data_IF_058762724133
#
_entry.id   IF_058762724133
#
_cell.length_a   1.000
_cell.length_b   1.000
_cell.length_c   1.000
_cell.angle_alpha   90.00
_cell.angle_beta   90.00
_cell.angle_gamma   90.00
#
_symmetry.space_group_name_H-M   'P 1'
#
loop_
_entity.id
_entity.type
_entity.pdbx_description
1 polymer ?
#
# COMPACT_ATOMS: atom_id res chain seq x y z
N UNK A 1 1.61 27.18 -17.66
CA UNK A 1 1.13 26.27 -18.64
C UNK A 1 -0.36 25.99 -18.30
N UNK A 2 -1.11 26.07 -19.14
CA UNK A 2 -2.38 25.96 -19.23
C UNK A 2 -2.80 24.08 -18.85
N UNK A 3 -3.59 24.36 -17.75
CA UNK A 3 -4.10 23.13 -17.29
C UNK A 3 -5.24 22.27 -18.33
N UNK A 4 -5.44 20.73 -18.05
CA UNK A 4 -6.74 20.37 -19.11
C UNK A 4 -8.06 21.15 -18.32
N UNK A 5 -8.32 21.75 -17.03
CA UNK A 5 -9.29 22.25 -16.72
C UNK A 5 -9.23 23.34 -16.73
N UNK A 6 -8.68 24.41 -17.27
CA UNK A 6 -8.63 25.58 -17.51
C UNK A 6 -8.52 25.70 -19.58
N UNK A 7 -8.34 24.82 -20.07
CA UNK A 7 -9.36 24.50 -21.73
C UNK A 7 -10.45 24.42 -21.43
N UNK A 8 -11.36 23.43 -20.80
CA UNK A 8 -12.26 22.95 -20.38
C UNK A 8 -13.10 23.77 -19.99
N UNK A 9 -12.84 25.01 -19.02
CA UNK A 9 -13.42 26.29 -18.67
C UNK A 9 -13.63 27.31 -20.00
N UNK A 10 -12.48 27.51 -20.17
CA UNK A 10 -12.70 28.60 -21.53
C UNK A 10 -13.75 27.92 -22.66
N UNK A 11 -13.91 26.35 -23.02
CA UNK A 11 -14.74 25.74 -23.77
C UNK A 11 -15.74 26.30 -23.84
N UNK A 12 -15.97 26.06 -22.15
CA UNK A 12 -17.36 26.53 -21.45
C UNK A 12 -18.00 27.87 -21.81
N UNK A 13 -16.64 29.27 -21.28
CA UNK A 13 -16.99 30.48 -21.73
C UNK A 13 -17.66 30.76 -23.23
N UNK A 14 -16.94 29.77 -23.72
CA UNK A 14 -17.34 30.03 -25.29
C UNK A 14 -18.51 29.68 -26.08
N UNK A 15 -19.02 28.50 -25.18
CA UNK A 15 -20.52 27.96 -25.52
C UNK A 15 -19.80 27.09 -26.49
N UNK A 16 -18.85 26.34 -26.76
CA UNK A 16 -18.36 25.29 -27.81
C UNK A 16 -18.70 23.88 -27.35
N UNK A 17 -20.53 23.61 -27.05
CA UNK A 17 -20.69 22.59 -26.60
C UNK A 17 -20.27 21.42 -27.13
N UNK A 18 -20.26 21.33 -28.61
CA UNK A 18 -19.61 20.02 -29.30
C UNK A 18 -18.04 19.75 -28.66
N UNK A 19 -17.49 20.34 -28.46
CA UNK A 19 -15.87 20.67 -28.19
C UNK A 19 -15.68 19.44 -26.60
N UNK A 20 -16.89 20.20 -26.24
CA UNK A 20 -17.17 19.72 -24.83
C UNK A 20 -16.96 18.07 -24.87
N UNK A 21 -18.34 17.99 -25.98
CA UNK A 21 -19.09 16.33 -25.90
C UNK A 21 -17.54 16.05 -26.18
N UNK A 22 -17.22 16.14 -27.43
CA UNK A 22 -15.70 15.63 -27.92
C UNK A 22 -14.78 14.91 -26.32
N UNK A 23 -14.25 15.80 -26.18
CA UNK A 23 -13.83 15.82 -23.72
C UNK A 23 -14.00 14.57 -23.43
N UNK A 24 -15.18 14.61 -23.17
CA UNK A 24 -16.18 14.05 -22.54
C UNK A 24 -15.72 12.84 -23.25
N UNK A 25 -16.54 12.46 -24.74
CA UNK A 25 -15.91 11.19 -24.94
C UNK A 25 -14.60 10.46 -25.33
N UNK A 26 -13.56 11.18 -24.70
CA UNK A 26 -12.12 11.18 -24.87
C UNK A 26 -11.92 10.31 -23.59
N UNK A 27 -12.35 11.32 -22.68
CA UNK A 27 -12.28 11.00 -20.97
C UNK A 27 -12.63 9.61 -20.60
N UNK A 28 -14.03 9.46 -21.18
CA UNK A 28 -15.08 7.59 -20.93
C UNK A 28 -13.80 7.33 -21.15
N UNK A 29 -13.08 7.38 -22.85
CA UNK A 29 -12.29 6.16 -23.33
C UNK A 29 -11.57 5.85 -22.46
N UNK A 30 -10.35 7.10 -22.21
CA UNK A 30 -9.53 7.27 -21.29
C UNK A 30 -9.59 6.07 -19.95
N UNK A 31 -10.62 6.18 -19.41
CA UNK A 31 -11.36 5.79 -18.28
C UNK A 31 -11.41 4.29 -18.18
N UNK A 32 -11.93 3.90 -19.51
CA UNK A 32 -12.55 2.52 -19.94
C UNK A 32 -10.52 1.65 -19.98
N UNK A 33 -9.97 2.56 -20.48
CA UNK A 33 -8.31 2.14 -20.95
C UNK A 33 -7.36 2.03 -19.82
N UNK A 34 -8.10 2.93 -18.78
CA UNK A 34 -7.10 2.97 -17.43
C UNK A 34 -6.87 1.52 -16.52
N UNK A 35 -6.15 1.03 -17.09
CA UNK A 35 -5.85 -0.12 -16.27
C UNK A 35 -5.34 0.33 -14.96
N UNK A 36 -6.23 0.17 -13.69
CA UNK A 36 -5.38 0.55 -12.13
C UNK A 36 -4.55 -0.81 -12.02
N UNK A 37 -3.11 -0.99 -12.29
CA UNK A 37 -2.27 -1.89 -12.15
C UNK A 37 -2.37 -1.78 -10.12
N UNK A 38 -2.77 -2.82 -9.70
CA UNK A 38 -2.71 -2.55 -7.70
C UNK A 38 -1.36 -2.26 -7.93
N UNK A 39 -1.13 -1.50 -7.34
CA UNK A 39 0.71 -0.84 -6.91
C UNK A 39 1.04 -2.12 -6.11
N UNK A 40 1.67 -2.88 -7.02
CA UNK A 40 2.42 -3.90 -6.16
C UNK A 40 3.48 -3.63 -5.32
N UNK A 41 3.53 -3.58 -3.77
CA UNK A 41 4.85 -3.48 -3.10
C UNK A 41 6.10 -3.79 -3.57
N UNK A 42 6.29 -3.09 -4.19
CA UNK A 42 8.14 -3.36 -4.06
C UNK A 42 8.11 -4.50 -2.88
N UNK A 43 8.08 -5.69 -3.12
CA UNK A 43 9.14 -6.79 -2.40
C UNK A 43 9.94 -6.17 -2.22
N UNK A 44 10.33 -5.15 -1.12
CA UNK A 44 12.11 -4.90 -1.00
C UNK A 44 12.55 -5.98 -0.65
N UNK A 45 14.04 -6.08 -1.23
CA UNK A 45 14.47 -7.49 -0.37
C UNK A 45 14.62 -7.53 1.17
N UNK A 46 14.16 -8.66 1.47
CA UNK A 46 14.45 -9.10 3.35
C UNK A 46 15.28 -8.86 3.67
N UNK A 47 14.91 -7.84 4.77
CA UNK A 47 16.35 -7.54 5.97
C UNK A 47 16.88 -8.87 6.20
N UNK A 48 18.20 -9.47 6.16
CA UNK A 48 19.43 -10.27 6.54
C UNK A 48 20.29 -10.13 7.78
N UNK A 49 20.93 -10.31 8.80
CA UNK A 49 21.94 -9.82 9.12
C UNK A 49 23.51 -9.70 8.07
N UNK A 50 23.37 -10.47 6.86
CA UNK A 50 24.33 -9.92 5.99
C UNK A 50 23.82 -8.84 5.09
N UNK A 51 22.64 -8.23 5.14
CA UNK A 51 22.46 -7.22 4.34
C UNK A 51 22.79 -5.80 5.65
N UNK A 52 22.00 -6.25 6.68
CA UNK A 52 22.54 -5.10 7.99
C UNK A 52 23.89 -4.77 7.89
N UNK A 53 25.17 -6.13 7.76
CA UNK A 53 26.39 -5.62 7.86
C UNK A 53 26.56 -4.79 6.37
N UNK A 54 26.19 -4.98 5.56
CA UNK A 54 26.76 -4.06 4.44
C UNK A 54 26.08 -3.16 4.23
N UNK A 55 25.01 -2.45 4.96
CA UNK A 55 24.53 -1.23 5.30
C UNK A 55 25.00 -0.39 6.03
N UNK A 56 25.50 -1.09 7.29
CA UNK A 56 26.95 -0.57 7.76
C UNK A 56 28.33 -0.16 7.62
N UNK A 57 28.35 -1.03 6.30
CA UNK A 57 29.54 -0.79 5.43
C UNK A 57 29.97 0.37 4.71
N UNK A 58 28.68 0.19 4.30
CA UNK A 58 28.45 1.75 2.52
C UNK A 58 28.06 2.91 3.09
N UNK A 59 27.53 3.16 4.56
CA UNK A 59 27.33 4.09 5.58
C UNK A 59 28.98 4.41 6.12
N UNK A 60 29.68 3.90 6.25
CA UNK A 60 30.68 3.94 7.23
C UNK A 60 31.42 4.73 5.82
N UNK A 61 31.69 4.02 4.80
CA UNK A 61 33.03 3.79 4.23
C UNK A 61 32.55 4.99 2.92
N UNK A 62 31.20 4.84 2.68
CA UNK A 62 30.99 6.48 1.86
C UNK A 62 30.26 6.94 1.65
N UNK A 63 29.86 7.37 2.87
CA UNK A 63 29.73 8.99 3.38
C UNK A 63 27.92 8.43 2.74
N UNK A 64 27.42 7.42 2.47
CA UNK A 64 26.46 7.65 1.37
C UNK A 64 24.93 8.08 1.82
N UNK A 65 23.96 8.63 1.30
CA UNK A 65 22.47 9.07 2.03
C UNK A 65 22.11 7.41 1.83
N UNK A 66 21.11 7.43 2.91
CA UNK A 66 20.06 6.78 3.63
C UNK A 66 19.25 5.98 1.90
N UNK A 67 19.20 7.12 1.53
CA UNK A 67 17.96 7.08 0.47
C UNK A 67 18.70 6.11 -1.05
N UNK A 68 20.50 6.77 -1.02
CA UNK A 68 21.04 5.96 -1.90
C UNK A 68 21.60 4.75 -1.35
N UNK A 69 21.67 4.22 -0.23
CA UNK A 69 21.67 3.12 0.57
C UNK A 69 20.98 1.93 0.24
N UNK A 70 19.12 2.68 0.49
CA UNK A 70 17.94 1.57 -0.13
C UNK A 70 17.87 1.53 -1.34
N UNK A 71 18.68 2.39 -2.56
CA UNK A 71 18.04 2.20 -3.83
C UNK A 71 19.32 1.63 -4.10
N UNK A 72 20.45 1.54 -3.70
CA UNK A 72 21.77 0.24 -3.99
C UNK A 72 21.24 -0.98 -3.58
N UNK A 73 20.57 -0.73 -2.50
CA UNK A 73 20.46 -2.29 -1.82
C UNK A 73 19.55 -2.86 -1.94
N UNK A 74 18.19 -2.13 -2.65
CA UNK A 74 17.21 -2.84 -2.77
C UNK A 74 15.80 -2.65 -1.67
N UNK A 75 16.38 -1.78 -0.61
CA UNK A 75 15.57 -2.11 1.02
C UNK A 75 14.69 -0.15 0.72
N UNK A 76 13.85 -0.62 1.64
CA UNK A 76 13.24 0.59 2.12
C UNK A 76 14.10 1.63 3.14
N UNK A 77 14.38 3.01 2.56
CA UNK A 77 15.08 3.65 3.52
C UNK A 77 14.78 3.88 5.07
N UNK A 78 13.62 3.71 5.47
CA UNK A 78 12.89 3.34 7.25
C UNK A 78 14.10 2.15 7.55
N UNK A 79 14.38 1.29 6.56
CA UNK A 79 14.88 -0.20 7.63
C UNK A 79 15.84 0.11 7.10
N UNK A 80 16.78 0.72 6.39
CA UNK A 80 18.25 1.44 6.25
C UNK A 80 18.74 2.23 7.86
N UNK A 81 17.88 3.48 8.31
CA UNK A 81 17.95 4.13 9.26
C UNK A 81 17.28 3.01 10.60
N UNK A 82 16.38 2.13 10.72
CA UNK A 82 16.45 0.85 11.87
C UNK A 82 18.32 0.27 11.87
N UNK A 83 18.43 -0.01 11.12
CA UNK A 83 20.02 -0.29 11.07
C UNK A 83 21.11 0.25 11.64
N UNK A 84 20.44 2.00 10.98
CA UNK A 84 21.75 2.98 11.21
C UNK A 84 22.17 3.15 12.19
N UNK A 85 20.51 3.06 13.11
CA UNK A 85 20.21 3.88 14.17
C UNK A 85 20.30 2.66 15.58
N UNK A 86 20.19 2.15 15.46
CA UNK A 86 19.30 0.73 16.21
C UNK A 86 19.84 -0.64 15.94
N UNK A 87 20.94 -1.16 15.09
CA UNK A 87 21.80 -2.15 14.86
C UNK A 87 20.66 -3.16 14.63
N UNK A 88 19.15 -3.20 14.04
CA UNK A 88 18.23 -3.91 13.92
C UNK A 88 18.65 -4.86 12.89
N UNK A 89 18.51 -6.10 12.79
CA UNK A 89 18.90 -7.12 11.91
C UNK A 89 20.37 -7.66 12.21
N UNK A 90 20.85 -7.04 13.24
CA UNK A 90 22.55 -7.38 13.06
C UNK A 90 22.56 -9.01 14.09
N UNK A 91 21.84 -9.27 14.75
CA UNK A 91 22.00 -10.47 16.06
C UNK A 91 21.17 -11.17 14.98
N UNK A 92 22.16 -12.61 14.99
CA UNK A 92 22.12 -14.28 15.05
C UNK A 92 21.38 -14.47 15.88
N UNK A 93 20.59 -13.65 17.11
CA UNK A 93 20.42 -14.61 18.23
C UNK A 93 18.68 -15.13 17.85
N UNK A 94 18.50 -16.87 18.06
CA UNK A 94 17.77 -17.47 17.96
C UNK A 94 16.43 -17.12 18.79
N UNK A 95 16.63 -16.26 19.90
CA UNK A 95 15.33 -15.59 20.20
C UNK A 95 14.51 -14.19 19.93
N UNK A 96 15.64 -13.94 19.40
CA UNK A 96 15.09 -12.27 18.45
C UNK A 96 14.19 -12.55 17.59
N UNK A 97 13.23 -11.60 18.18
CA UNK A 97 11.53 -11.76 17.24
C UNK A 97 11.68 -11.71 16.08
N UNK A 98 12.57 -10.75 15.52
CA UNK A 98 13.20 -11.30 13.42
C UNK A 98 13.50 -12.42 13.60
N UNK A 99 14.09 -13.32 13.64
CA UNK A 99 14.77 -14.72 13.67
C UNK A 99 13.55 -15.57 13.52
N UNK A 100 12.65 -14.93 14.72
CA UNK A 100 11.86 -16.49 14.82
C UNK A 100 10.39 -15.70 13.15
N UNK A 101 10.37 -14.42 13.14
CA UNK A 101 9.65 -14.40 11.48
C UNK A 101 10.01 -14.32 10.62
N UNK A 102 11.80 -14.69 10.71
CA UNK A 102 11.90 -14.81 9.34
C UNK A 102 11.78 -16.84 9.03
N UNK A 103 12.55 -17.22 10.54
CA UNK A 103 12.07 -19.02 10.59
C UNK A 103 10.94 -19.41 10.48
N UNK A 104 9.88 -18.89 10.82
CA UNK A 104 8.39 -18.70 10.80
C UNK A 104 7.78 -18.73 8.97
N UNK A 105 8.60 -17.86 8.24
CA UNK A 105 8.41 -17.44 6.77
C UNK A 105 9.45 -18.45 6.04
N UNK A 106 10.69 -18.84 6.11
CA UNK A 106 11.03 -19.55 5.68
C UNK A 106 10.81 -20.93 5.69
N UNK A 107 9.96 -21.72 6.93
CA UNK A 107 9.35 -22.94 7.17
C UNK A 107 7.92 -22.97 6.16
N UNK A 108 7.08 -21.82 5.94
CA UNK A 108 6.34 -21.34 5.16
C UNK A 108 6.21 -21.76 3.52
N UNK A 109 7.45 -21.63 3.38
CA UNK A 109 8.17 -21.59 1.96
C UNK A 109 9.01 -23.00 1.84
N UNK A 110 9.17 -23.69 2.96
CA UNK A 110 10.05 -24.73 2.71
C UNK A 110 8.68 -25.95 2.29
N UNK A 111 7.50 -25.82 2.89
CA UNK A 111 7.01 -27.23 2.27
C UNK A 111 5.78 -27.02 4.01
N UNK A 112 4.42 -26.81 3.09
CA UNK A 112 3.23 -26.97 3.36
C UNK A 112 2.17 -26.14 2.88
N UNK A 113 2.06 -26.91 1.79
CA UNK A 113 0.20 -26.06 0.79
C UNK A 113 -0.57 -26.61 2.25
N UNK A 114 -0.77 -24.92 2.56
CA UNK A 114 -2.37 -24.50 3.54
C UNK A 114 -3.30 -25.28 2.46
N UNK A 115 -4.11 -26.22 2.90
CA UNK A 115 -5.44 -26.52 2.14
C UNK A 115 -6.00 -25.41 2.82
N UNK A 116 -6.96 -24.84 1.38
CA UNK A 116 -7.38 -23.94 1.35
C UNK A 116 -9.17 -24.00 2.08
N UNK A 117 -8.62 -23.44 3.09
CA UNK A 117 -10.28 -23.66 4.50
C UNK A 117 -11.38 -23.17 3.46
N UNK A 118 -11.69 -24.55 3.58
CA UNK A 118 -13.25 -24.99 3.10
C UNK A 118 -13.81 -23.89 3.75
N UNK A 119 -14.66 -23.10 2.72
CA UNK A 119 -15.82 -21.78 3.85
C UNK A 119 -16.75 -23.15 4.00
N UNK A 120 -16.31 -23.84 5.18
CA UNK A 120 -17.57 -24.62 5.24
C UNK A 120 -19.01 -23.37 6.94
N UNK A 121 -19.56 -23.16 6.42
CA UNK A 121 -21.19 -22.61 6.66
C UNK A 121 -21.35 -22.94 8.47
N UNK A 122 -22.08 -22.03 9.22
CA UNK A 122 -22.80 -22.04 10.08
C UNK A 122 -22.32 -23.41 11.29
N UNK A 123 -21.84 -23.09 12.11
CA UNK A 123 -22.17 -22.96 13.67
C UNK A 123 -22.38 -22.19 14.92
N UNK A 124 -23.15 -21.93 15.47
CA UNK A 124 -23.81 -20.88 16.08
C UNK A 124 -23.16 -20.99 17.54
N UNK A 125 -22.26 -19.97 18.15
CA UNK A 125 -22.11 -19.85 19.71
C UNK A 125 -22.07 -18.54 20.32
N UNK A 126 -23.16 -17.82 20.64
CA UNK A 126 -23.66 -16.97 21.68
C UNK A 126 -22.68 -15.71 21.68
N UNK A 127 -23.15 -14.33 21.05
CA UNK A 127 -22.71 -13.25 21.36
C UNK A 127 -23.09 -13.38 22.76
N UNK A 128 -22.42 -12.30 23.39
CA UNK A 128 -22.78 -11.23 24.80
C UNK A 128 -23.54 -9.81 23.98
N UNK A 129 -24.57 -9.32 24.53
CA UNK A 129 -25.02 -8.44 23.93
C UNK A 129 -24.35 -7.39 24.69
N UNK A 130 -24.42 -5.92 23.44
CA UNK A 130 -24.11 -4.61 23.53
C UNK A 130 -25.41 -3.66 23.46
N UNK A 131 -26.30 -3.38 24.29
CA UNK A 131 -27.56 -2.86 24.06
C UNK A 131 -27.71 -1.34 23.30
N UNK A 132 -28.39 -1.35 22.23
CA UNK A 132 -28.67 -0.52 21.08
C UNK A 132 -29.35 0.79 21.88
N UNK A 133 -29.09 1.95 21.58
CA UNK A 133 -30.07 3.06 21.60
C UNK A 133 -30.60 3.50 20.36
N UNK A 134 -31.75 3.66 20.52
CA UNK A 134 -32.47 4.25 19.09
C UNK A 134 -32.54 5.71 19.34
N UNK A 135 -32.52 5.97 17.85
CA UNK A 135 -32.71 6.99 17.57
C UNK A 135 -33.27 6.87 16.00
N UNK A 136 -34.72 7.77 15.49
CA UNK A 136 -35.40 8.00 14.98
C UNK A 136 -35.75 7.91 13.69
N UNK A 137 -36.45 7.71 12.85
CA UNK A 137 -36.45 7.53 11.97
C UNK A 137 -36.91 9.28 11.57
N UNK A 138 -36.92 9.45 9.74
CA UNK A 138 -36.70 11.11 9.83
C UNK A 138 -36.27 11.06 8.13
N UNK A 139 -37.69 10.22 7.65
CA UNK A 139 -37.03 10.26 5.54
C UNK A 139 -38.04 11.67 5.61
N UNK A 140 -37.69 11.56 3.79
CA UNK A 140 -38.57 12.84 3.32
C UNK A 140 -37.88 14.26 3.69
N UNK A 141 -37.91 14.92 2.10
CA UNK A 141 -37.96 14.99 0.71
C UNK A 141 -37.34 16.27 0.37
N UNK A 142 -37.30 15.99 -0.74
CA UNK A 142 -36.40 17.30 -2.15
C UNK A 142 -37.89 18.07 -2.33
N UNK A 143 -37.73 19.19 -2.64
CA UNK A 143 -38.27 19.85 -3.95
C UNK A 143 -39.50 20.87 -3.76
N UNK A 144 -39.78 21.82 -4.29
CA UNK A 144 -40.57 23.02 -4.61
C UNK A 144 -40.79 23.90 -3.77
N UNK A 145 -40.33 24.70 -3.64
CA UNK A 145 -41.03 26.44 -4.45
C UNK A 145 -40.52 27.46 -4.13
#
# INVERSE_FOLDING_TARGET
MATLKEFEDALREQGMNMALAILQRLRDRDRATRTVRPARRLTGQKMTPELARAILELHGSTGMTQQEIAFKVGVNQGRVNEVIKHGKWLSDDPAAPEAVARDKAKARLRGEPKPRAKRVGAVAQKQPTRPKKPERQGQLSLGDL
#
